data_IF_073207368317
#
_entry.id   IF_073207368317
#
_cell.length_a   1.000
_cell.length_b   1.000
_cell.length_c   1.000
_cell.angle_alpha   90.00
_cell.angle_beta   90.00
_cell.angle_gamma   90.00
#
_symmetry.space_group_name_H-M   'P 1'
#
loop_
_entity.id
_entity.type
_entity.pdbx_description
1 polymer ?
#
# COMPACT_ATOMS: atom_id res chain seq x y z
N UNK A 1 17.99 -30.48 4.66
CA UNK A 1 18.65 -29.39 4.34
C UNK A 1 18.15 -28.53 3.89
N UNK A 2 17.59 -27.57 3.43
CA UNK A 2 17.81 -26.64 2.08
C UNK A 2 18.78 -25.70 1.12
N UNK A 3 20.03 -25.86 2.54
CA UNK A 3 20.93 -25.01 2.05
C UNK A 3 22.11 -25.90 1.01
N UNK A 4 21.71 -27.47 1.01
CA UNK A 4 22.11 -28.76 0.16
C UNK A 4 22.22 -28.05 -1.37
N UNK A 5 23.03 -27.98 -2.20
CA UNK A 5 22.86 -27.67 -3.10
C UNK A 5 21.77 -28.13 -3.80
N UNK A 6 21.91 -29.67 -4.23
CA UNK A 6 20.75 -30.68 -4.80
C UNK A 6 19.45 -29.95 -4.16
N UNK A 7 19.28 -29.76 -2.90
CA UNK A 7 18.04 -29.82 -2.47
C UNK A 7 17.19 -28.51 -3.16
N UNK A 8 18.53 -27.31 -2.81
CA UNK A 8 18.13 -26.16 -3.46
C UNK A 8 17.75 -26.29 -5.01
N UNK A 9 18.40 -26.36 -5.62
CA UNK A 9 18.48 -27.04 -7.30
C UNK A 9 16.37 -27.52 -7.50
N UNK A 10 16.57 -28.92 -6.53
CA UNK A 10 15.28 -29.45 -7.01
C UNK A 10 14.11 -28.83 -6.74
N UNK A 11 14.44 -27.49 -5.67
CA UNK A 11 13.42 -26.66 -5.20
C UNK A 11 13.43 -25.66 -6.36
N UNK A 12 14.02 -24.77 -6.64
CA UNK A 12 14.54 -23.97 -7.98
C UNK A 12 13.62 -24.58 -9.13
N UNK A 13 14.13 -25.75 -9.81
CA UNK A 13 13.18 -26.32 -10.56
C UNK A 13 12.20 -26.48 -10.55
N UNK A 14 11.38 -26.84 -9.24
CA UNK A 14 9.73 -27.11 -9.22
C UNK A 14 9.42 -25.83 -9.63
N UNK A 15 10.01 -24.52 -9.24
CA UNK A 15 9.45 -22.95 -9.38
C UNK A 15 9.55 -22.76 -10.35
N UNK A 16 10.37 -23.16 -11.70
CA UNK A 16 10.63 -23.15 -13.05
C UNK A 16 9.58 -23.74 -13.77
N UNK A 17 9.71 -24.90 -13.10
CA UNK A 17 8.43 -25.65 -13.67
C UNK A 17 6.87 -24.78 -13.86
N UNK A 18 6.78 -24.46 -12.96
CA UNK A 18 5.60 -23.59 -12.22
C UNK A 18 5.04 -22.31 -12.93
N UNK A 19 6.45 -21.93 -13.39
CA UNK A 19 6.80 -21.12 -14.50
C UNK A 19 7.35 -21.19 -15.87
N UNK A 20 6.89 -21.86 -16.67
CA UNK A 20 6.90 -22.55 -17.66
C UNK A 20 8.00 -22.42 -18.51
N UNK A 21 8.99 -23.10 -17.36
CA UNK A 21 10.87 -22.81 -17.44
C UNK A 21 11.45 -21.70 -17.74
N UNK A 22 10.76 -21.14 -17.19
CA UNK A 22 11.46 -19.42 -17.55
C UNK A 22 11.69 -18.53 -16.09
N UNK A 23 12.32 -18.17 -16.01
CA UNK A 23 12.85 -17.41 -14.36
C UNK A 23 12.45 -16.35 -14.51
N UNK A 24 12.10 -15.84 -13.07
CA UNK A 24 11.17 -14.41 -12.73
C UNK A 24 11.81 -13.87 -11.96
N UNK A 25 11.81 -12.29 -11.11
CA UNK A 25 11.85 -11.85 -10.16
C UNK A 25 11.90 -12.79 -8.92
N UNK A 26 10.84 -13.21 -8.65
CA UNK A 26 10.44 -14.17 -7.48
C UNK A 26 11.42 -15.07 -7.12
N UNK A 27 11.84 -15.87 -8.33
CA UNK A 27 12.73 -16.95 -8.70
C UNK A 27 14.15 -16.84 -8.58
N UNK A 28 14.57 -15.52 -8.65
CA UNK A 28 15.76 -15.22 -8.98
C UNK A 28 16.29 -14.99 -7.63
N UNK A 29 15.00 -13.95 -6.80
CA UNK A 29 14.88 -13.45 -5.43
C UNK A 29 15.38 -14.97 -4.69
N UNK A 30 14.91 -15.81 -4.34
CA UNK A 30 14.69 -16.99 -3.60
C UNK A 30 16.44 -17.82 -4.25
N UNK A 31 16.70 -17.55 -5.39
CA UNK A 31 18.22 -18.49 -5.43
C UNK A 31 19.32 -17.42 -4.66
N UNK A 32 19.46 -16.09 -4.78
CA UNK A 32 19.54 -14.71 -4.07
C UNK A 32 19.69 -15.03 -2.48
N UNK A 33 18.64 -15.45 -1.91
CA UNK A 33 18.51 -15.55 -0.73
C UNK A 33 19.23 -16.25 -0.27
N UNK A 34 18.92 -17.67 -0.53
CA UNK A 34 19.37 -18.93 -0.16
C UNK A 34 20.94 -18.82 -0.49
N UNK A 35 21.73 -17.84 -1.45
CA UNK A 35 23.47 -18.08 -1.22
C UNK A 35 23.49 -16.96 -0.32
N UNK A 36 22.91 -15.61 0.18
CA UNK A 36 23.20 -14.87 0.91
C UNK A 36 23.09 -15.40 2.79
N UNK A 37 22.06 -16.49 2.82
CA UNK A 37 21.69 -17.45 3.38
C UNK A 37 22.95 -17.98 4.33
N UNK A 38 23.48 -19.12 3.01
CA UNK A 38 24.29 -19.77 3.44
C UNK A 38 25.69 -19.33 3.45
N UNK A 39 26.18 -18.05 3.26
CA UNK A 39 27.16 -17.53 3.87
C UNK A 39 26.54 -16.95 5.26
N UNK A 40 25.48 -16.01 5.51
CA UNK A 40 25.46 -15.76 6.87
C UNK A 40 26.20 -17.05 8.24
N UNK A 41 24.98 -18.24 7.90
CA UNK A 41 25.42 -19.64 8.55
C UNK A 41 26.61 -20.09 8.56
N UNK A 42 27.38 -19.37 7.25
CA UNK A 42 28.83 -20.22 7.92
C UNK A 42 29.01 -21.66 7.01
N UNK A 43 28.04 -21.52 5.73
CA UNK A 43 27.94 -23.22 5.34
C UNK A 43 29.26 -23.18 4.46
N UNK A 44 29.98 -24.28 3.77
CA UNK A 44 31.28 -24.85 3.41
C UNK A 44 31.41 -24.26 2.05
N UNK A 45 32.75 -23.45 2.01
CA UNK A 45 32.66 -22.71 0.71
C UNK A 45 32.25 -23.28 -0.88
N UNK A 46 32.45 -24.87 -0.73
CA UNK A 46 31.86 -25.07 -2.33
C UNK A 46 30.40 -24.90 -2.12
N UNK A 47 29.55 -25.16 -1.04
CA UNK A 47 28.38 -24.63 -1.06
C UNK A 47 27.75 -23.75 -1.21
N UNK A 48 28.43 -22.57 -1.02
CA UNK A 48 28.46 -21.32 -1.31
C UNK A 48 28.45 -21.12 -2.57
N UNK A 49 29.69 -21.47 -2.70
CA UNK A 49 29.89 -21.52 -4.55
C UNK A 49 28.79 -22.02 -5.76
N UNK A 50 28.77 -23.39 -5.35
CA UNK A 50 27.34 -24.19 -6.31
C UNK A 50 25.98 -23.04 -5.91
N UNK A 51 25.68 -22.68 -4.88
CA UNK A 51 24.63 -21.66 -4.41
C UNK A 51 24.71 -20.36 -5.32
N UNK A 52 25.89 -19.89 -5.59
CA UNK A 52 26.09 -18.43 -5.99
C UNK A 52 25.91 -18.91 -7.49
N UNK A 53 26.56 -19.98 -8.15
CA UNK A 53 26.28 -20.30 -9.45
C UNK A 53 24.76 -20.12 -9.80
N UNK A 54 24.10 -21.03 -9.62
CA UNK A 54 22.97 -21.38 -9.21
C UNK A 54 22.26 -19.99 -9.16
N UNK A 55 22.43 -18.86 -8.13
CA UNK A 55 21.27 -17.53 -8.05
C UNK A 55 21.84 -16.96 -9.41
N UNK A 56 23.01 -17.24 -10.42
CA UNK A 56 23.53 -16.19 -11.50
C UNK A 56 22.84 -16.81 -12.14
N UNK A 57 22.77 -18.54 -12.34
CA UNK A 57 22.17 -18.71 -13.67
C UNK A 57 20.77 -18.48 -13.95
N UNK A 58 19.73 -18.09 -12.54
CA UNK A 58 18.80 -17.96 -12.43
C UNK A 58 18.36 -16.28 -12.65
N UNK A 59 19.14 -15.53 -12.62
CA UNK A 59 19.44 -13.77 -12.17
C UNK A 59 18.33 -13.32 -13.59
N UNK A 60 17.70 -12.59 -13.28
CA UNK A 60 16.97 -11.96 -14.52
C UNK A 60 17.19 -10.39 -13.88
N UNK A 61 17.32 -9.47 -15.60
CA UNK A 61 17.72 -8.12 -15.30
C UNK A 61 16.51 -7.41 -14.16
N UNK A 62 17.08 -6.86 -13.52
CA UNK A 62 16.04 -5.64 -12.52
C UNK A 62 15.35 -4.88 -13.49
N UNK A 63 13.48 -5.01 -13.47
CA UNK A 63 13.18 -4.33 -14.05
C UNK A 63 13.00 -2.99 -13.90
N UNK A 64 13.85 -1.88 -15.17
CA UNK A 64 13.85 -0.54 -15.12
C UNK A 64 12.52 0.05 -15.22
N UNK A 65 12.22 0.93 -14.06
CA UNK A 65 10.36 1.59 -14.24
C UNK A 65 9.14 0.50 -14.09
N UNK A 66 8.11 1.49 -15.13
CA UNK A 66 6.65 0.25 -14.85
C UNK A 66 7.01 -0.33 -15.54
N UNK A 67 6.04 -1.29 -15.03
CA UNK A 67 5.58 -2.77 -15.73
C UNK A 67 4.37 -2.39 -16.87
N UNK A 68 4.87 -3.21 -17.82
CA UNK A 68 3.96 -3.15 -18.69
C UNK A 68 2.25 -3.38 -18.47
N UNK A 69 2.04 -4.35 -17.37
CA UNK A 69 0.86 -4.13 -16.74
C UNK A 69 0.08 -2.98 -16.28
N UNK A 70 1.10 -2.33 -15.16
CA UNK A 70 0.77 -0.91 -15.22
C UNK A 70 0.71 -0.03 -15.90
N UNK A 71 1.78 0.10 -16.98
CA UNK A 71 1.59 0.42 -17.95
C UNK A 71 0.17 0.47 -18.75
N UNK A 72 -0.54 -0.23 -18.72
CA UNK A 72 -1.77 -0.48 -19.73
C UNK A 72 -3.02 -0.40 -18.71
N UNK A 73 -2.76 0.07 -17.43
CA UNK A 73 -3.75 0.28 -16.42
C UNK A 73 -3.34 1.82 -16.66
N UNK A 74 -2.54 1.85 -16.09
CA UNK A 74 -2.32 3.96 -16.97
C UNK A 74 -3.00 4.32 -17.85
N UNK A 75 -2.85 3.96 -18.66
CA UNK A 75 -3.39 4.08 -20.52
C UNK A 75 -4.83 4.01 -20.06
N UNK A 76 -5.92 3.89 -19.39
CA UNK A 76 -7.28 3.71 -19.20
C UNK A 76 -7.53 5.15 -18.63
N UNK A 77 -6.57 6.22 -17.96
CA UNK A 77 -6.32 7.24 -16.99
C UNK A 77 -6.50 8.42 -18.04
N UNK A 78 -6.15 8.06 -19.72
CA UNK A 78 -5.52 9.21 -20.40
C UNK A 78 -7.16 9.06 -21.56
N UNK A 79 -8.02 8.34 -20.80
CA UNK A 79 -9.35 8.62 -21.67
C UNK A 79 -9.84 9.73 -20.43
N UNK A 80 -10.59 11.47 -20.81
CA UNK A 80 -10.69 12.75 -20.16
C UNK A 80 -12.00 12.37 -19.81
N UNK A 81 -13.15 11.21 -19.93
CA UNK A 81 -14.14 10.29 -18.74
C UNK A 81 -13.98 9.93 -18.04
N UNK A 82 -13.17 8.73 -17.88
CA UNK A 82 -12.33 8.25 -16.79
C UNK A 82 -11.47 9.16 -16.42
N UNK A 83 -10.75 9.69 -16.40
CA UNK A 83 -10.07 10.74 -15.74
C UNK A 83 -10.97 11.12 -14.58
N UNK A 84 -11.83 12.48 -15.48
CA UNK A 84 -12.77 12.99 -14.88
C UNK A 84 -13.92 11.89 -13.72
N UNK A 85 -14.01 10.78 -14.06
CA UNK A 85 -14.96 10.13 -13.10
C UNK A 85 -14.34 9.54 -11.62
N UNK A 86 -12.40 9.45 -11.91
CA UNK A 86 -11.90 9.29 -11.04
C UNK A 86 -11.81 9.94 -9.99
N UNK A 87 -11.64 11.32 -10.75
CA UNK A 87 -11.38 12.84 -9.52
C UNK A 87 -12.30 12.89 -8.99
N UNK A 88 -13.76 12.76 -9.57
CA UNK A 88 -15.30 13.24 -8.89
C UNK A 88 -15.96 11.86 -8.09
N UNK A 89 -14.72 10.94 -8.19
CA UNK A 89 -15.59 9.30 -7.09
C UNK A 89 -15.42 10.18 -5.46
N UNK A 90 -14.43 10.70 -5.04
CA UNK A 90 -14.60 11.11 -3.87
C UNK A 90 -15.66 11.68 -3.32
N UNK A 91 -16.12 12.80 -3.92
CA UNK A 91 -17.23 13.60 -3.31
C UNK A 91 -18.57 12.62 -3.71
N UNK A 92 -18.35 11.71 -4.73
CA UNK A 92 -19.71 11.08 -5.42
C UNK A 92 -20.26 10.45 -4.70
N UNK A 93 -18.96 9.48 -3.82
CA UNK A 93 -18.91 8.37 -2.92
C UNK A 93 -19.63 8.89 -1.29
N UNK A 94 -19.12 9.94 -1.30
CA UNK A 94 -18.99 10.77 0.04
C UNK A 94 -20.77 11.19 0.18
N UNK A 95 -21.19 11.76 -0.76
CA UNK A 95 -22.50 12.36 -1.02
C UNK A 95 -23.35 11.66 -0.70
N UNK A 96 -23.08 10.48 -2.11
CA UNK A 96 -24.26 9.32 -1.95
C UNK A 96 -23.66 7.85 -1.80
N UNK A 97 -23.76 7.30 -0.69
CA UNK A 97 -23.30 6.28 -0.21
C UNK A 97 -24.21 5.42 -0.64
N UNK A 98 -23.78 3.78 -1.17
CA UNK A 98 -24.29 3.16 -0.92
C UNK A 98 -25.83 2.85 -1.02
N UNK A 99 -26.90 2.48 -1.99
CA UNK A 99 -28.00 2.25 -1.61
C UNK A 99 -28.39 0.84 -1.43
N UNK A 100 -29.48 0.19 -0.92
CA UNK A 100 -29.54 -0.72 -0.49
C UNK A 100 -30.18 -1.41 1.31
N UNK A 101 -29.22 -2.31 1.71
CA UNK A 101 -29.50 -2.83 3.21
C UNK A 101 -28.26 -2.33 3.58
N UNK A 102 -28.22 -1.06 3.10
CA UNK A 102 -27.08 0.11 4.20
C UNK A 102 -27.34 0.74 5.25
N UNK A 103 -26.99 -0.02 6.37
CA UNK A 103 -26.98 0.28 7.77
C UNK A 103 -26.19 2.11 7.93
N UNK A 104 -26.17 2.51 9.11
CA UNK A 104 -25.74 3.81 9.42
C UNK A 104 -24.00 3.32 9.42
N UNK A 105 -23.50 1.97 9.69
CA UNK A 105 -22.45 1.66 9.22
C UNK A 105 -21.56 1.77 8.18
N UNK A 106 -22.64 0.89 7.46
CA UNK A 106 -22.10 1.07 6.17
C UNK A 106 -22.01 2.30 5.25
N UNK A 107 -22.79 3.18 5.35
CA UNK A 107 -22.75 4.54 4.73
C UNK A 107 -21.57 5.61 5.72
N UNK A 108 -21.61 5.43 6.61
CA UNK A 108 -19.92 6.00 7.52
C UNK A 108 -18.84 5.33 6.37
N UNK A 109 -18.87 3.88 6.21
CA UNK A 109 -17.70 3.74 5.90
C UNK A 109 -17.63 3.70 4.33
N UNK A 110 -18.63 4.08 3.55
CA UNK A 110 -18.58 4.61 1.91
C UNK A 110 -17.49 6.27 2.43
N UNK A 111 -18.46 7.14 2.91
CA UNK A 111 -17.87 8.07 3.06
C UNK A 111 -15.85 8.18 3.50
N UNK A 112 -15.45 7.18 4.76
CA UNK A 112 -13.98 7.08 5.06
C UNK A 112 -13.18 6.51 4.10
N UNK A 113 -13.90 5.89 2.96
CA UNK A 113 -13.49 4.93 1.95
C UNK A 113 -13.11 6.55 1.04
N UNK A 114 -14.38 7.02 0.52
CA UNK A 114 -14.33 8.02 -0.28
C UNK A 114 -12.80 9.12 0.18
N UNK A 115 -13.01 9.62 1.52
CA UNK A 115 -11.72 10.15 2.14
C UNK A 115 -10.22 9.65 1.88
N UNK A 116 -10.69 8.52 1.65
CA UNK A 116 -8.71 7.65 1.87
C UNK A 116 -8.84 7.36 0.21
N UNK A 117 -9.41 7.73 -0.95
CA UNK A 117 -9.63 7.56 -2.10
C UNK A 117 -8.98 8.94 -2.58
N UNK A 118 -9.79 10.22 -2.26
CA UNK A 118 -9.20 11.67 -1.98
C UNK A 118 -8.25 11.87 -1.56
N UNK A 119 -7.41 11.61 -0.42
CA UNK A 119 -6.11 11.64 -0.05
C UNK A 119 -5.05 11.18 -1.17
N UNK A 120 -5.27 9.24 -1.60
CA UNK A 120 -4.65 8.85 -1.88
C UNK A 120 -4.24 10.10 -3.91
N UNK A 121 -5.49 10.79 -3.99
CA UNK A 121 -5.39 11.16 -6.10
C UNK A 121 -4.71 12.39 -5.51
N UNK A 122 -4.69 12.97 -3.97
CA UNK A 122 -3.64 14.17 -3.91
C UNK A 122 -2.48 13.78 -3.64
N UNK A 123 -2.23 13.01 -2.09
CA UNK A 123 -1.33 12.55 -2.17
C UNK A 123 -0.46 11.20 -2.36
N UNK A 124 0.40 10.85 -3.16
CA UNK A 124 0.62 9.54 -3.59
C UNK A 124 1.44 8.57 -2.45
N UNK A 125 0.89 8.68 -1.64
CA UNK A 125 1.57 7.60 -0.22
C UNK A 125 1.09 6.43 -0.16
N UNK A 126 2.35 5.67 0.31
CA UNK A 126 1.18 4.42 0.84
C UNK A 126 0.15 4.10 1.76
N UNK A 127 -0.50 2.74 1.28
CA UNK A 127 -1.30 2.06 2.10
C UNK A 127 -0.69 1.69 3.84
N UNK A 128 0.46 1.81 4.14
CA UNK A 128 0.54 1.70 5.35
C UNK A 128 0.59 3.13 6.13
N UNK A 129 0.96 4.28 5.56
CA UNK A 129 1.10 5.27 5.98
C UNK A 129 -0.49 6.16 5.84
N UNK A 130 -1.05 6.03 5.00
CA UNK A 130 -2.34 5.98 4.93
C UNK A 130 -3.83 5.42 5.87
N UNK A 131 -3.05 4.27 6.06
CA UNK A 131 -4.10 3.46 7.22
C UNK A 131 -3.80 4.45 8.64
N UNK A 132 -2.45 4.80 8.84
CA UNK A 132 -1.80 4.79 10.10
C UNK A 132 -2.11 6.48 10.58
N UNK A 133 -2.46 7.53 9.75
CA UNK A 133 -3.22 8.50 9.70
C UNK A 133 -3.39 9.06 11.24
N UNK A 134 -2.59 9.35 11.82
CA UNK A 134 -3.04 10.38 13.00
C UNK A 134 -3.33 11.72 13.28
N UNK A 135 -4.14 12.53 13.92
CA UNK A 135 -4.64 13.34 13.54
C UNK A 135 -4.25 14.48 13.97
N UNK A 136 -3.36 14.23 15.31
CA UNK A 136 -2.58 15.56 15.95
C UNK A 136 -1.28 15.06 14.83
N UNK A 137 -0.70 14.15 14.97
CA UNK A 137 0.61 13.93 14.22
C UNK A 137 0.93 14.21 12.54
N UNK A 138 0.36 13.88 12.14
CA UNK A 138 -0.22 13.54 10.68
C UNK A 138 -0.38 14.33 10.20
N UNK A 139 -2.05 15.07 10.19
CA UNK A 139 -2.67 16.29 9.75
C UNK A 139 -2.15 17.83 10.81
N UNK A 140 -0.98 18.60 10.17
CA UNK A 140 -1.09 19.09 11.10
C UNK A 140 -1.51 21.17 10.48
N UNK A 141 -2.01 21.24 10.98
CA UNK A 141 -2.88 22.94 11.06
C UNK A 141 -1.83 23.78 11.90
N UNK A 142 -1.27 25.08 11.55
CA UNK A 142 -0.79 26.07 11.54
C UNK A 142 -1.16 27.14 11.97
N UNK A 143 -2.69 27.30 11.47
CA UNK A 143 -3.36 28.45 12.13
C UNK A 143 -3.46 29.38 10.96
N UNK A 144 -2.65 29.05 10.25
CA UNK A 144 -2.80 29.96 8.44
C UNK A 144 -4.23 29.48 7.96
N UNK A 145 -4.66 28.68 8.42
CA UNK A 145 -5.80 28.12 7.17
C UNK A 145 -5.23 27.26 6.35
N UNK A 146 -4.38 26.47 6.34
CA UNK A 146 -3.36 25.89 5.47
C UNK A 146 -3.47 24.64 6.15
N UNK A 147 -3.74 23.42 5.85
CA UNK A 147 -3.40 21.94 6.37
C UNK A 147 -2.50 21.07 5.62
N UNK A 148 -1.23 20.65 6.23
CA UNK A 148 -0.34 19.89 5.98
C UNK A 148 -0.75 17.81 6.66
N UNK A 149 -0.49 17.36 5.42
CA UNK A 149 -0.86 15.88 5.37
C UNK A 149 1.12 15.85 5.60
N UNK A 150 1.42 15.06 6.87
CA UNK A 150 2.95 14.87 7.07
C UNK A 150 3.42 13.45 7.55
N UNK A 151 3.79 12.73 6.82
CA UNK A 151 4.75 11.44 6.84
C UNK A 151 5.89 11.70 7.55
N UNK A 152 6.21 11.40 8.64
CA UNK A 152 7.62 11.72 9.36
C UNK A 152 8.50 10.20 8.60
N UNK A 153 9.90 10.44 9.01
CA UNK A 153 10.87 9.99 8.88
C UNK A 153 10.63 8.38 8.62
N UNK A 154 10.08 8.10 10.45
CA UNK A 154 10.45 6.67 10.52
C UNK A 154 9.05 5.70 9.80
N UNK A 155 8.28 6.41 9.24
CA UNK A 155 7.21 6.32 8.19
C UNK A 155 7.88 6.00 6.89
N UNK A 156 8.84 7.20 6.57
CA UNK A 156 8.86 7.46 5.41
C UNK A 156 9.88 6.14 4.70
N UNK A 157 10.13 5.40 3.95
CA UNK A 157 10.54 3.98 3.31
C UNK A 157 12.09 4.47 2.99
N UNK A 158 11.82 6.26 2.59
CA UNK A 158 13.70 6.76 2.26
C UNK A 158 14.35 7.77 3.64
N UNK A 159 13.67 7.29 5.09
CA UNK A 159 14.29 7.79 5.78
C UNK A 159 14.00 9.33 5.68
N UNK A 160 13.56 10.08 4.99
CA UNK A 160 13.25 11.74 4.76
C UNK A 160 11.54 12.15 4.89
N UNK A 161 11.33 12.48 5.55
CA UNK A 161 9.70 13.52 5.91
C UNK A 161 9.25 13.93 4.71
N UNK A 162 7.86 13.44 4.65
CA UNK A 162 7.06 13.66 3.13
C UNK A 162 6.00 14.74 3.87
N UNK A 163 5.55 15.59 3.12
CA UNK A 163 5.30 17.32 3.56
C UNK A 163 4.30 17.58 2.23
N UNK A 164 2.60 17.53 2.66
CA UNK A 164 2.07 17.64 1.16
C UNK A 164 1.31 18.74 1.97
N UNK A 165 0.81 19.77 1.30
CA UNK A 165 -0.27 20.65 1.38
C UNK A 165 -1.76 20.41 0.84
N UNK A 166 -2.43 20.16 2.05
CA UNK A 166 -3.82 19.94 1.19
C UNK A 166 -4.42 20.74 0.69
N UNK A 167 -5.75 20.72 -0.52
CA UNK A 167 -6.30 21.40 -1.04
C UNK A 167 -7.63 21.50 0.04
N UNK A 168 -8.14 22.99 -0.17
CA UNK A 168 -9.15 23.31 0.61
C UNK A 168 -10.68 22.27 0.68
N UNK A 169 -10.73 22.14 -0.57
CA UNK A 169 -12.08 20.52 -0.83
C UNK A 169 -11.72 19.54 0.39
N UNK A 170 -10.44 18.59 -0.06
CA UNK A 170 -10.10 17.93 0.54
C UNK A 170 -10.02 17.96 2.01
N UNK A 171 -9.63 19.41 2.92
CA UNK A 171 -10.04 19.29 4.11
C UNK A 171 -11.45 19.43 4.63
N UNK A 172 -11.73 20.54 3.81
CA UNK A 172 -13.40 20.55 4.10
C UNK A 172 -13.99 18.56 4.13
N UNK A 173 -13.84 18.17 3.11
CA UNK A 173 -13.66 16.55 3.24
C UNK A 173 -14.05 15.70 4.14
N UNK A 174 -12.49 15.39 4.67
CA UNK A 174 -11.88 15.34 5.82
C UNK A 174 -12.46 16.18 7.43
N UNK A 175 -12.82 17.18 7.71
CA UNK A 175 -13.76 17.58 8.59
C UNK A 175 -15.33 17.09 9.11
N UNK A 176 -16.04 17.55 7.12
CA UNK A 176 -16.74 17.30 7.44
C UNK A 176 -17.16 15.65 7.95
N UNK A 177 -16.31 14.50 7.08
CA UNK A 177 -15.90 13.22 7.55
C UNK A 177 -15.99 12.94 9.32
N UNK A 178 -14.58 13.94 9.76
CA UNK A 178 -14.58 13.78 11.49
C UNK A 178 -15.95 14.24 12.31
N UNK A 179 -16.74 15.21 11.59
CA UNK A 179 -17.57 16.19 12.30
C UNK A 179 -18.99 14.86 12.26
N UNK A 180 -19.26 14.25 11.24
CA UNK A 180 -20.18 12.93 11.14
C UNK A 180 -19.86 11.80 11.30
N UNK A 181 -18.82 11.71 12.26
CA UNK A 181 -18.57 9.98 12.16
C UNK A 181 -19.29 9.24 13.21
N UNK A 182 -19.91 8.27 13.05
CA UNK A 182 -20.38 7.43 13.18
C UNK A 182 -20.08 6.28 14.36
N UNK A 183 -20.80 6.99 15.76
CA UNK A 183 -20.58 5.87 16.52
C UNK A 183 -20.46 4.35 16.57
N UNK A 184 -20.84 3.89 15.30
CA UNK A 184 -20.94 2.28 14.98
C UNK A 184 -19.78 2.31 14.47
N UNK A 185 -18.98 3.26 13.84
CA UNK A 185 -17.48 2.83 13.32
C UNK A 185 -16.69 2.74 14.38
N UNK A 186 -16.42 3.88 15.24
CA UNK A 186 -15.93 3.69 16.81
C UNK A 186 -16.33 4.88 17.40
N UNK A 187 -15.19 4.50 18.72
CA UNK A 187 -15.82 5.15 19.74
C UNK A 187 -15.60 6.77 19.56
N UNK A 188 -15.76 7.71 19.86
CA UNK A 188 -15.39 9.20 20.36
C UNK A 188 -14.19 9.50 21.02
N UNK A 189 -13.74 10.51 20.17
CA UNK A 189 -12.01 10.53 20.76
C UNK A 189 -10.92 9.87 19.94
N UNK A 190 -11.46 9.28 19.15
CA UNK A 190 -10.62 8.75 18.36
C UNK A 190 -8.95 9.70 17.79
N UNK A 191 -7.80 8.94 18.06
CA UNK A 191 -6.70 9.85 17.36
C UNK A 191 -6.48 9.83 16.04
N UNK A 192 -6.90 8.34 15.59
CA UNK A 192 -6.63 7.95 14.18
C UNK A 192 -7.85 8.30 12.79
N UNK A 193 -7.50 8.84 12.12
CA UNK A 193 -7.88 9.25 10.73
C UNK A 193 -9.09 7.79 10.29
N UNK A 194 -8.33 6.68 10.17
CA UNK A 194 -8.94 5.34 9.60
C UNK A 194 -8.64 4.58 10.75
N UNK A 195 -9.46 4.56 11.85
CA UNK A 195 -9.62 3.88 13.06
C UNK A 195 -9.64 2.64 12.52
N UNK A 196 -9.85 1.17 13.83
CA UNK A 196 -10.37 0.55 13.79
C UNK A 196 -11.69 0.18 15.20
N UNK A 197 -12.44 -0.61 14.77
CA UNK A 197 -13.87 -0.54 15.58
C UNK A 197 -13.69 -0.55 17.08
N UNK A 198 -12.47 -0.59 17.71
CA UNK A 198 -12.46 -0.45 18.92
C UNK A 198 -11.71 1.24 19.47
N UNK A 199 -11.58 2.08 18.13
CA UNK A 199 -10.73 3.59 18.50
C UNK A 199 -9.36 3.24 18.73
N UNK A 200 -8.86 2.54 19.45
CA UNK A 200 -7.52 2.81 20.31
C UNK A 200 -6.18 2.57 19.27
N UNK A 201 -6.88 1.72 17.65
CA UNK A 201 -5.66 1.93 16.28
C UNK A 201 -6.19 2.31 15.07
N UNK A 202 -5.21 2.58 14.24
CA UNK A 202 -5.55 2.23 12.99
C UNK A 202 -6.29 1.27 12.67
N UNK A 203 -6.82 0.93 11.52
CA UNK A 203 -7.00 0.10 10.39
C UNK A 203 -5.54 -0.78 9.94
N UNK A 204 -5.81 -2.00 9.63
CA UNK A 204 -4.37 -2.42 9.02
C UNK A 204 -5.01 -1.91 7.84
N UNK A 205 -3.54 -1.93 6.97
CA UNK A 205 -3.23 -1.42 5.47
C UNK A 205 -4.36 -2.34 4.63
N UNK A 206 -3.77 -3.75 4.82
CA UNK A 206 -4.92 -4.63 4.38
C UNK A 206 -5.95 -4.94 4.28
N UNK A 207 -6.89 -4.41 5.41
CA UNK A 207 -8.31 -4.25 5.42
C UNK A 207 -8.39 -2.84 4.63
N UNK A 208 -8.06 -1.83 5.02
CA UNK A 208 -8.04 -0.36 4.18
C UNK A 208 -8.02 -0.94 2.50
N UNK A 209 -6.79 -1.76 2.17
CA UNK A 209 -6.65 -1.68 0.63
C UNK A 209 -7.83 -2.67 0.24
N UNK A 210 -8.26 -3.62 0.76
CA UNK A 210 -9.45 -4.31 0.60
C UNK A 210 -10.68 -3.74 0.30
N UNK A 211 -11.01 -2.83 1.31
CA UNK A 211 -12.26 -1.93 0.80
C UNK A 211 -12.04 -0.78 -0.01
N UNK A 212 -10.84 0.16 -0.56
CA UNK A 212 -11.12 0.92 -1.33
C UNK A 212 -10.59 0.39 -3.07
N UNK A 213 -10.12 -1.07 -3.33
CA UNK A 213 -9.60 -1.62 -4.51
C UNK A 213 -10.56 -2.64 -4.91
N UNK A 214 -11.64 -2.87 -4.40
CA UNK A 214 -12.72 -3.40 -4.92
C UNK A 214 -13.40 -2.67 -6.03
#
# INVERSE_FOLDING_TARGET
>A
DLLQPDMAERGLRQMLLRNNNKSSAAISEVASRLCNFSKIIGQPAETQTNLHRLAQRLAVPAQKGMTQKNRARLRVLQNDKTMQRLLNLPEHLFAHPPVGKANAYTKALAREDAVAIAILLVCPIRVKNLAGIHLERNLQRPGDGRVYLVVVEDEAKTGRPIEFELPKDLVHMIDRHLASRSPHMCPAGTSWLFPQRDGNKSISPNQLSARIFK
#
